data_IF_149352861836
#
_entry.id   IF_149352861836
#
_cell.length_a   1.000
_cell.length_b   1.000
_cell.length_c   1.000
_cell.angle_alpha   90.00
_cell.angle_beta   90.00
_cell.angle_gamma   90.00
#
_symmetry.space_group_name_H-M   'P 1'
#
loop_
_entity.id
_entity.type
_entity.pdbx_description
1 polymer ?
#
# COMPACT_ATOMS: atom_id res chain seq x y z
N UNK A 1 -7.89 6.41 10.78
CA UNK A 1 -7.49 5.66 11.20
C UNK A 1 -7.62 5.37 12.87
N UNK A 2 -7.84 6.23 13.68
CA UNK A 2 -9.16 6.02 14.70
C UNK A 2 -10.24 5.12 15.32
N UNK A 3 -11.16 5.40 14.18
CA UNK A 3 -12.16 4.38 13.49
C UNK A 3 -11.98 3.02 13.60
N UNK A 4 -11.20 2.67 12.43
CA UNK A 4 -10.51 1.30 12.60
C UNK A 4 -9.77 0.86 13.68
N UNK A 5 -8.74 1.32 14.32
CA UNK A 5 -8.41 1.01 15.56
C UNK A 5 -9.33 0.67 16.72
N UNK A 6 -10.33 1.61 16.94
CA UNK A 6 -11.60 1.23 17.49
C UNK A 6 -12.12 -0.13 17.35
N UNK A 7 -12.86 0.11 16.26
CA UNK A 7 -13.44 -1.52 15.56
C UNK A 7 -12.48 -2.43 15.79
N UNK A 8 -11.14 -2.65 15.88
CA UNK A 8 -10.24 -3.64 15.99
C UNK A 8 -9.58 -3.78 17.65
N UNK A 9 -10.00 -2.90 18.82
CA UNK A 9 -10.19 -2.98 19.89
C UNK A 9 -11.45 -3.48 20.23
N UNK A 10 -12.17 -3.60 19.71
CA UNK A 10 -13.93 -3.41 19.82
C UNK A 10 -14.21 -5.44 19.76
N UNK A 11 -13.52 -5.81 18.53
CA UNK A 11 -13.32 -6.55 18.30
C UNK A 11 -12.42 -8.00 19.37
N UNK A 12 -11.20 -7.54 19.96
CA UNK A 12 -10.39 -8.43 21.01
C UNK A 12 -11.03 -8.15 22.08
N UNK A 13 -11.68 -7.18 22.78
CA UNK A 13 -12.49 -6.59 24.08
C UNK A 13 -13.84 -5.91 24.03
N UNK A 14 -14.69 -6.58 23.41
CA UNK A 14 -15.81 -5.63 23.35
C UNK A 14 -16.69 -5.41 25.04
N UNK A 15 -17.30 -4.26 24.61
CA UNK A 15 -18.22 -4.21 25.85
C UNK A 15 -19.31 -5.46 26.58
N UNK A 16 -18.98 -5.61 28.13
CA UNK A 16 -19.60 -6.76 28.74
C UNK A 16 -21.49 -6.91 28.39
N UNK A 17 -21.74 -5.80 27.83
CA UNK A 17 -23.04 -5.50 27.03
C UNK A 17 -23.74 -5.64 26.18
N UNK A 18 -22.69 -5.64 24.94
CA UNK A 18 -22.66 -5.64 23.71
C UNK A 18 -23.10 -7.09 23.05
N UNK A 19 -23.55 -8.69 23.54
CA UNK A 19 -23.55 -9.57 23.60
C UNK A 19 -22.35 -10.42 22.70
N UNK A 20 -21.69 -9.65 22.18
CA UNK A 20 -20.74 -10.30 21.35
C UNK A 20 -19.45 -11.14 22.06
N UNK A 21 -19.10 -11.95 21.69
CA UNK A 21 -18.02 -12.79 22.26
C UNK A 21 -16.44 -12.11 21.92
N UNK A 22 -15.76 -11.93 22.80
CA UNK A 22 -13.89 -11.27 22.09
C UNK A 22 -14.01 -12.75 21.08
N UNK A 23 -13.00 -11.65 20.31
CA UNK A 23 -12.32 -12.56 19.02
C UNK A 23 -10.68 -12.45 19.34
N UNK A 24 -10.27 -13.73 18.97
CA UNK A 24 -8.58 -13.63 18.85
C UNK A 24 -8.23 -13.18 17.71
N UNK A 25 -7.05 -12.19 18.16
CA UNK A 25 -6.34 -11.42 16.77
C UNK A 25 -5.79 -12.48 16.00
N UNK A 26 -5.74 -14.02 16.32
CA UNK A 26 -5.15 -15.13 14.97
C UNK A 26 -6.17 -15.33 14.42
N UNK A 27 -7.35 -14.89 14.29
CA UNK A 27 -9.17 -15.41 13.73
C UNK A 27 -8.97 -13.87 13.41
N UNK A 28 -8.47 -12.54 13.21
CA UNK A 28 -8.73 -11.57 12.20
C UNK A 28 -7.83 -10.92 11.23
N UNK A 29 -8.15 -11.05 9.95
CA UNK A 29 -7.69 -10.67 9.35
C UNK A 29 -8.52 -9.01 8.66
N UNK A 30 -7.38 -8.36 8.77
CA UNK A 30 -7.92 -6.49 8.14
C UNK A 30 -7.77 -6.64 6.72
N UNK A 31 -8.52 -6.23 5.85
CA UNK A 31 -8.67 -5.99 4.36
C UNK A 31 -9.19 -4.13 4.38
N UNK A 32 -8.11 -3.68 2.91
CA UNK A 32 -8.89 -2.91 2.54
C UNK A 32 -8.30 -2.72 1.51
N UNK A 33 -9.04 -1.49 0.19
CA UNK A 33 -8.55 -1.43 -0.95
C UNK A 33 -8.59 0.12 -1.12
N UNK A 34 -7.21 0.27 -1.97
CA UNK A 34 -7.08 2.36 -1.74
C UNK A 34 -6.03 2.76 -0.71
N UNK A 35 -7.40 3.98 -0.62
CA UNK A 35 -6.95 4.26 1.47
C UNK A 35 -7.33 3.79 1.78
N UNK A 36 -7.93 2.57 2.08
CA UNK A 36 -8.28 1.46 3.02
C UNK A 36 -7.26 0.51 2.73
N UNK A 37 -6.82 0.27 2.01
CA UNK A 37 -5.46 -0.81 2.04
C UNK A 37 -4.25 -0.36 2.47
N UNK A 38 -3.99 1.16 1.93
CA UNK A 38 -2.93 1.92 2.58
C UNK A 38 -3.53 1.64 4.76
N UNK A 39 -4.63 2.02 4.56
CA UNK A 39 -4.48 1.77 6.16
C UNK A 39 -4.61 0.50 6.51
N UNK A 40 -5.30 -0.30 5.89
CA UNK A 40 -4.88 -2.19 6.40
C UNK A 40 -3.53 -2.26 6.86
N UNK A 41 -2.45 -1.67 5.83
CA UNK A 41 -1.07 -2.54 6.07
C UNK A 41 -0.60 -1.28 7.38
N UNK A 42 -0.92 -0.67 8.15
CA UNK A 42 -0.63 0.23 9.11
C UNK A 42 -0.79 -0.97 10.53
N UNK A 43 -2.04 -1.70 10.27
CA UNK A 43 -2.36 -2.94 11.04
C UNK A 43 -1.78 -3.81 11.56
N UNK A 44 -0.88 -3.92 10.21
CA UNK A 44 -0.10 -4.93 10.47
C UNK A 44 1.11 -5.25 11.68
N UNK A 45 1.45 -4.44 12.55
CA UNK A 45 2.08 -4.20 13.61
C UNK A 45 0.97 -4.35 14.87
N UNK A 46 -0.17 -4.17 14.23
CA UNK A 46 -1.02 -4.98 15.76
C UNK A 46 -1.73 -6.18 15.70
N UNK A 47 -0.56 -7.07 15.07
CA UNK A 47 -0.29 -8.80 15.28
C UNK A 47 -2.18 -9.09 14.79
N UNK A 48 -2.62 -8.67 13.84
CA UNK A 48 -3.96 -9.74 13.30
C UNK A 48 -3.04 -10.91 12.55
N UNK A 49 -4.08 -11.87 12.29
CA UNK A 49 -3.93 -12.89 12.00
C UNK A 49 -2.91 -12.52 10.30
N UNK A 50 -3.40 -11.58 9.76
CA UNK A 50 -2.95 -11.21 8.54
C UNK A 50 -3.55 -10.23 7.94
N UNK A 51 -2.51 -9.23 6.57
CA UNK A 51 -3.59 -8.04 6.37
C UNK A 51 -3.28 -8.14 4.38
N UNK A 52 -4.95 -7.42 4.09
CA UNK A 52 -4.36 -7.87 2.90
C UNK A 52 -4.70 -6.34 2.53
N UNK A 53 -3.95 -5.49 1.42
CA UNK A 53 -4.00 -4.67 0.89
C UNK A 53 -4.37 -4.14 -1.00
N UNK A 54 -5.76 -4.09 -1.25
CA UNK A 54 -6.01 -4.11 -2.91
C UNK A 54 -5.38 -2.85 -3.06
N UNK A 55 -4.49 -2.89 -4.21
CA UNK A 55 -3.89 -1.01 -5.04
C UNK A 55 -3.39 -0.17 -3.90
N UNK A 56 -3.20 -0.69 -2.78
CA UNK A 56 -3.51 -0.40 -1.33
C UNK A 56 -2.28 1.52 -1.97
N UNK A 57 -2.68 2.91 -1.00
CA UNK A 57 -2.27 3.66 -1.36
C UNK A 57 -1.55 3.86 -0.12
N UNK A 58 -0.15 4.18 -0.48
CA UNK A 58 1.00 4.47 0.66
C UNK A 58 1.69 5.50 0.77
N UNK A 59 1.67 6.37 -0.49
CA UNK A 59 2.60 7.58 -0.25
C UNK A 59 1.88 8.93 -0.36
N UNK A 60 1.39 9.71 0.26
CA UNK A 60 0.86 10.77 0.12
C UNK A 60 1.47 11.65 -0.65
N UNK A 61 2.27 11.67 -0.84
CA UNK A 61 3.38 12.56 -1.64
C UNK A 61 3.16 12.01 -3.01
N UNK A 62 3.21 11.31 -3.59
CA UNK A 62 2.53 11.26 -4.61
C UNK A 62 4.27 11.13 -6.04
N UNK A 63 5.14 10.17 -4.58
CA UNK A 63 6.57 10.61 -5.47
C UNK A 63 7.07 9.94 -6.22
N UNK A 64 6.39 8.69 -6.78
CA UNK A 64 6.62 7.50 -7.46
C UNK A 64 6.36 7.73 -8.82
N UNK A 65 6.67 7.44 -9.94
CA UNK A 65 6.65 7.65 -11.29
C UNK A 65 5.69 7.29 -12.13
N UNK A 66 5.13 5.74 -11.13
CA UNK A 66 3.78 5.22 -12.17
C UNK A 66 2.72 6.26 -11.90
N UNK A 67 2.62 6.94 -10.96
CA UNK A 67 1.75 7.84 -10.25
C UNK A 67 1.74 8.93 -11.98
N UNK A 68 2.77 9.37 -12.86
CA UNK A 68 2.62 10.14 -13.86
C UNK A 68 2.86 9.36 -15.31
N UNK A 69 3.24 8.24 -15.13
CA UNK A 69 3.13 7.25 -16.23
C UNK A 69 2.51 6.62 -16.85
N UNK A 70 1.59 5.88 -15.72
CA UNK A 70 0.23 5.10 -16.01
C UNK A 70 -0.90 6.12 -15.88
N UNK A 71 -0.95 7.23 -15.53
CA UNK A 71 -1.87 7.98 -15.76
C UNK A 71 -3.20 8.30 -16.84
N UNK A 72 -2.71 7.46 -18.21
CA UNK A 72 -3.38 7.25 -19.03
C UNK A 72 -3.98 5.94 -19.25
N UNK A 73 -3.04 4.76 -18.28
CA UNK A 73 -3.79 3.74 -18.00
C UNK A 73 -4.78 3.51 -17.08
N UNK A 74 -4.83 4.15 -16.31
CA UNK A 74 -5.34 4.05 -14.68
C UNK A 74 -7.12 4.89 -15.23
N UNK A 75 -8.12 4.88 -14.52
CA UNK A 75 -8.77 5.94 -14.40
C UNK A 75 -8.98 6.47 -12.78
N UNK A 76 -8.26 6.44 -12.28
CA UNK A 76 -7.97 7.97 -11.16
C UNK A 76 -7.58 9.36 -12.15
N UNK A 77 -7.94 10.36 -11.55
CA UNK A 77 -7.52 11.29 -11.87
C UNK A 77 -5.92 11.74 -11.94
N UNK A 78 -5.75 12.07 -13.68
CA UNK A 78 -4.37 12.09 -13.69
C UNK A 78 -3.86 13.70 -12.63
N UNK A 79 -4.38 14.43 -12.67
CA UNK A 79 -4.22 15.25 -11.66
C UNK A 79 -3.98 14.87 -10.27
N UNK A 80 -4.60 13.58 -9.57
CA UNK A 80 -4.76 12.92 -8.24
C UNK A 80 -5.41 13.28 -7.60
N UNK A 81 -5.62 13.51 -6.47
CA UNK A 81 -6.76 13.30 -5.38
C UNK A 81 -6.38 14.92 -4.81
N UNK A 82 -5.64 16.01 -5.68
CA UNK A 82 -5.37 17.35 -4.96
C UNK A 82 -6.37 18.25 -4.98
N UNK A 83 -6.08 19.23 -3.54
CA UNK A 83 -7.03 20.47 -3.85
C UNK A 83 -7.40 21.23 -4.92
N UNK A 84 -8.49 21.04 -5.54
CA UNK A 84 -8.98 21.81 -7.01
C UNK A 84 -8.03 21.90 -8.03
N UNK A 85 -7.41 21.57 -8.84
CA UNK A 85 -7.17 21.46 -10.77
C UNK A 85 -5.88 22.52 -10.39
N UNK A 86 -5.51 23.44 -9.55
CA UNK A 86 -4.24 24.01 -9.47
C UNK A 86 -2.78 23.90 -9.25
N UNK A 87 -2.89 22.27 -8.73
CA UNK A 87 -1.91 21.31 -8.42
C UNK A 87 -1.38 20.59 -9.46
N UNK A 88 -1.40 20.11 -10.78
CA UNK A 88 -1.07 19.00 -11.31
C UNK A 88 0.19 18.42 -10.98
N UNK A 89 -0.03 16.86 -10.84
CA UNK A 89 1.09 15.57 -10.30
C UNK A 89 2.48 16.54 -11.30
N UNK A 90 2.50 17.00 -12.44
CA UNK A 90 3.32 17.35 -13.01
C UNK A 90 4.04 18.61 -12.57
N UNK A 91 3.42 19.39 -12.17
CA UNK A 91 3.86 20.91 -11.36
C UNK A 91 4.73 20.70 -10.09
N UNK A 92 3.95 19.21 -9.35
CA UNK A 92 4.87 19.13 -7.94
C UNK A 92 6.00 18.05 -8.39
N UNK A 93 6.06 16.96 -9.42
CA UNK A 93 6.89 16.50 -9.85
C UNK A 93 7.98 17.23 -10.18
N UNK A 94 8.35 18.62 -11.41
CA UNK A 94 9.09 19.51 -11.68
C UNK A 94 9.66 20.32 -10.15
N UNK A 95 8.86 20.41 -9.34
CA UNK A 95 9.05 21.22 -7.97
C UNK A 95 9.97 20.14 -7.21
N UNK A 96 9.83 19.08 -7.22
CA UNK A 96 10.92 17.81 -6.59
C UNK A 96 11.84 17.95 -7.37
N UNK A 97 11.89 17.61 -8.98
CA UNK A 97 12.61 18.08 -9.30
C UNK A 97 14.11 19.19 -9.18
N UNK A 98 13.67 20.07 -8.73
CA UNK A 98 14.22 21.72 -8.79
C UNK A 98 14.57 21.85 -6.99
N UNK A 99 14.70 20.76 -6.21
CA UNK A 99 15.14 21.25 -4.38
C UNK A 99 15.96 19.90 -4.23
N UNK A 100 17.07 20.74 -3.40
CA UNK A 100 18.36 19.34 -2.75
C UNK A 100 17.78 18.00 -2.69
N UNK A 101 18.34 16.78 -2.66
CA UNK A 101 17.46 15.97 -2.33
C UNK A 101 17.50 15.48 -0.91
N UNK A 102 18.02 15.81 0.03
CA UNK A 102 17.83 16.52 1.53
C UNK A 102 16.51 17.37 1.57
N UNK A 103 16.07 17.90 0.73
CA UNK A 103 14.77 18.95 1.31
C UNK A 103 13.70 18.18 1.51
N UNK A 104 13.37 18.74 2.34
CA UNK A 104 11.60 18.47 2.72
C UNK A 104 10.50 18.92 2.28
N UNK A 105 10.45 18.40 1.36
CA UNK A 105 9.53 19.15 -0.21
C UNK A 105 7.92 19.76 0.72
N UNK A 106 7.73 19.05 1.95
CA UNK A 106 6.85 19.53 2.48
C UNK A 106 6.35 20.31 3.33
N UNK A 107 7.76 20.96 3.30
CA UNK A 107 7.66 22.90 3.69
C UNK A 107 7.64 23.93 2.66
N UNK A 108 7.96 23.09 1.24
CA UNK A 108 8.17 24.38 0.29
C UNK A 108 7.42 25.38 0.44
N UNK A 109 7.30 26.64 0.11
CA UNK A 109 6.52 27.73 0.41
C UNK A 109 5.51 27.58 -1.12
N UNK A 110 6.26 27.12 -1.96
CA UNK A 110 5.52 26.93 -2.84
C UNK A 110 4.76 25.52 -3.77
N UNK A 111 4.74 24.89 -2.50
CA UNK A 111 3.96 23.28 -2.78
C UNK A 111 2.60 23.85 -2.34
N UNK A 112 1.59 23.35 -3.51
CA UNK A 112 0.39 23.42 -2.93
C UNK A 112 0.10 22.28 -2.46
N UNK A 113 -0.87 22.58 -1.52
CA UNK A 113 -2.13 21.26 -0.82
C UNK A 113 -1.71 20.16 -2.05
N UNK A 114 -1.39 19.03 -1.38
CA UNK A 114 -1.38 17.75 -2.16
C UNK A 114 -2.25 16.85 -2.19
N UNK A 115 -3.37 17.02 -1.29
CA UNK A 115 -4.34 16.25 -0.65
C UNK A 115 -5.75 16.73 0.13
N UNK A 116 -6.77 16.55 -0.19
CA UNK A 116 -7.99 16.50 0.42
C UNK A 116 -8.00 16.08 1.96
N UNK A 117 -6.96 15.05 2.14
CA UNK A 117 -7.18 14.36 3.53
C UNK A 117 -6.33 15.06 4.67
N UNK A 118 -4.82 15.34 3.88
CA UNK A 118 -4.11 15.80 5.17
C UNK A 118 -3.20 16.57 4.80
N UNK A 119 -2.96 17.88 5.83
CA UNK A 119 -2.03 18.99 4.92
C UNK A 119 -0.83 18.54 4.77
N UNK A 120 0.14 19.25 3.77
CA UNK A 120 1.49 18.57 3.32
C UNK A 120 2.35 18.43 4.55
N UNK A 121 2.52 19.04 5.98
CA UNK A 121 2.81 18.85 6.78
C UNK A 121 2.75 18.19 7.74
N UNK A 122 2.03 16.92 7.22
CA UNK A 122 1.59 15.30 8.06
C UNK A 122 1.92 14.52 7.31
N UNK A 123 2.11 14.82 5.51
CA UNK A 123 2.40 13.85 4.52
C UNK A 123 3.56 12.70 4.70
N UNK A 124 4.79 12.98 6.18
CA UNK A 124 5.68 12.07 6.02
C UNK A 124 5.52 11.46 7.32
N UNK A 125 3.87 11.38 8.12
CA UNK A 125 3.15 10.61 9.21
C UNK A 125 3.38 9.14 8.82
N UNK A 126 3.95 8.15 9.05
CA UNK A 126 3.32 6.81 9.38
C UNK A 126 1.96 6.56 9.34
N UNK A 127 0.88 7.07 9.94
CA UNK A 127 -0.45 6.71 9.76
C UNK A 127 -0.83 7.80 8.89
N UNK A 128 -0.40 8.14 7.92
CA UNK A 128 -0.76 9.00 6.86
C UNK A 128 -0.73 8.87 5.57
N UNK A 129 0.65 8.28 5.58
CA UNK A 129 1.94 7.75 4.27
C UNK A 129 2.16 6.48 4.88
N UNK A 130 2.02 5.04 5.23
CA UNK A 130 2.47 4.14 5.40
C UNK A 130 3.81 3.96 4.97
N UNK A 131 4.44 3.76 3.77
CA UNK A 131 5.51 4.06 2.82
C UNK A 131 6.59 4.46 3.73
N UNK A 132 6.73 5.39 4.48
CA UNK A 132 7.58 6.29 4.94
C UNK A 132 7.97 5.50 6.39
N UNK A 133 6.91 4.40 7.01
CA UNK A 133 7.52 3.56 8.49
C UNK A 133 8.72 2.92 7.98
N UNK A 134 9.70 2.73 8.76
CA UNK A 134 11.28 2.59 8.78
C UNK A 134 11.35 1.33 8.87
N UNK A 135 10.46 0.22 9.20
CA UNK A 135 10.30 -1.32 9.34
C UNK A 135 9.25 -1.96 9.50
N UNK A 136 8.78 -3.16 8.96
CA UNK A 136 7.69 -4.02 8.99
C UNK A 136 8.03 -5.22 10.00
N UNK A 137 9.63 -4.72 10.71
CA UNK A 137 9.94 -6.02 11.36
C UNK A 137 9.06 -6.16 12.83
N UNK A 138 8.89 -7.77 13.26
CA UNK A 138 7.16 -7.99 13.54
C UNK A 138 5.93 -8.16 13.30
N UNK A 139 5.91 -7.36 12.18
CA UNK A 139 4.77 -7.43 11.72
C UNK A 139 3.99 -9.04 11.13
N UNK A 140 2.22 -8.60 10.84
CA UNK A 140 1.59 -10.18 11.01
C UNK A 140 2.15 -10.32 9.07
N UNK A 141 1.99 -11.84 8.87
CA UNK A 141 1.54 -11.74 7.60
C UNK A 141 1.12 -10.21 6.22
N UNK A 142 1.86 -10.36 5.19
CA UNK A 142 0.97 -9.34 4.34
C UNK A 142 0.57 -9.37 3.02
N UNK A 143 -0.43 -9.38 2.30
CA UNK A 143 -1.03 -9.66 0.54
C UNK A 143 -0.95 -8.42 0.66
N UNK A 144 -0.01 -7.75 -0.41
CA UNK A 144 -0.84 -6.69 -1.20
C UNK A 144 -0.48 -7.27 -3.00
N UNK A 145 -1.88 -6.86 -3.31
CA UNK A 145 -2.43 -7.14 -5.21
C UNK A 145 -2.69 -5.77 -5.73
N UNK A 146 -1.79 -5.93 -6.81
CA UNK A 146 -1.86 -4.11 -7.38
C UNK A 146 -1.88 -4.42 -9.12
N UNK A 147 -2.76 -3.56 -9.71
CA UNK A 147 -2.39 -3.61 -10.88
C UNK A 147 -1.22 -3.26 -11.68
N UNK A 148 -1.01 -3.11 -13.12
CA UNK A 148 0.25 -2.57 -13.89
C UNK A 148 0.10 -1.44 -14.71
N UNK A 149 -1.19 -1.22 -14.25
CA UNK A 149 -1.87 -0.18 -15.05
C UNK A 149 -2.11 1.04 -14.23
N UNK A 150 -1.82 0.95 -12.98
CA UNK A 150 -2.14 1.37 -11.81
C UNK A 150 -1.26 2.80 -11.71
N UNK A 151 -1.32 3.87 -11.55
CA UNK A 151 -0.73 5.52 -11.08
C UNK A 151 0.34 4.93 -9.23
N UNK A 152 -0.72 4.15 -8.87
CA UNK A 152 -0.36 3.32 -7.86
C UNK A 152 0.48 2.54 -7.16
N UNK A 153 0.92 1.81 -8.70
CA UNK A 153 1.79 0.93 -8.84
C UNK A 153 2.86 0.44 -8.29
N UNK A 154 3.46 1.66 -8.25
CA UNK A 154 5.11 1.34 -7.52
C UNK A 154 5.20 1.83 -6.18
N UNK A 155 4.09 2.41 -5.71
CA UNK A 155 4.68 2.31 -4.19
C UNK A 155 4.28 0.90 -3.46
N UNK A 156 3.69 0.02 -4.04
CA UNK A 156 3.40 -1.26 -3.85
C UNK A 156 4.52 -2.32 -4.17
N UNK A 157 5.00 -2.11 -4.99
CA UNK A 157 6.68 -2.62 -5.31
C UNK A 157 8.05 -2.14 -4.25
N UNK A 158 7.76 -1.09 -4.19
CA UNK A 158 8.43 -0.51 -3.00
C UNK A 158 8.18 -0.98 -1.32
N UNK A 159 6.96 -0.86 -1.26
CA UNK A 159 6.38 -1.05 0.05
C UNK A 159 7.17 -2.48 0.52
N UNK A 160 7.23 -3.36 -0.68
CA UNK A 160 7.80 -5.30 -0.82
C UNK A 160 9.10 -4.72 -0.57
N UNK A 161 9.87 -4.34 -1.67
CA UNK A 161 11.23 -4.09 -1.79
C UNK A 161 11.98 -3.87 -0.07
N UNK A 162 11.32 -2.85 0.52
CA UNK A 162 11.83 -2.27 1.57
C UNK A 162 11.54 -3.15 2.62
N UNK A 163 10.79 -3.64 2.80
CA UNK A 163 10.20 -4.75 3.71
C UNK A 163 10.91 -5.96 3.58
N UNK A 164 11.97 -6.11 2.48
CA UNK A 164 12.26 -7.69 1.90
C UNK A 164 13.14 -8.58 2.85
N UNK A 165 13.90 -7.33 4.13
CA UNK A 165 14.29 -7.89 5.20
C UNK A 165 13.93 -8.27 6.77
N UNK A 166 12.00 -7.57 6.62
CA UNK A 166 11.49 -8.02 7.42
C UNK A 166 11.40 -9.22 7.68
N UNK A 167 11.13 -9.85 9.17
CA UNK A 167 10.51 -11.36 9.77
C UNK A 167 9.34 -11.54 9.05
N UNK A 168 8.18 -10.88 8.76
CA UNK A 168 7.00 -10.65 8.31
C UNK A 168 7.37 -11.46 6.85
N UNK A 169 6.01 -12.31 6.39
CA UNK A 169 5.85 -12.62 4.96
C UNK A 169 5.09 -11.68 4.23
N UNK A 170 5.57 -11.47 3.44
CA UNK A 170 5.04 -9.99 2.27
C UNK A 170 4.81 -10.93 1.05
N UNK A 171 4.04 -11.11 0.66
CA UNK A 171 3.30 -11.28 -1.05
C UNK A 171 2.71 -9.89 -1.76
N UNK A 172 4.00 -10.05 -2.65
CA UNK A 172 3.24 -8.91 -3.99
C UNK A 172 2.64 -9.81 -5.09
N UNK A 173 1.54 -9.37 -5.54
CA UNK A 173 1.38 -9.95 -6.99
C UNK A 173 0.86 -9.01 -7.59
N UNK A 174 1.07 -8.78 -9.17
CA UNK A 174 0.83 -7.35 -9.57
C UNK A 174 0.52 -7.94 -11.13
N UNK A 175 -0.62 -7.60 -11.39
CA UNK A 175 -1.62 -7.67 -12.09
C UNK A 175 -1.18 -7.08 -13.32
N UNK A 176 -1.11 -7.65 -14.79
CA UNK A 176 -1.01 -7.47 -15.68
C UNK A 176 -2.10 -6.49 -16.14
N UNK A 177 -1.60 -5.20 -17.39
CA UNK A 177 -3.07 -4.73 -17.83
C UNK A 177 -4.21 -4.36 -16.80
N UNK A 178 -4.24 -4.72 -15.31
CA UNK A 178 -5.13 -4.05 -14.69
C UNK A 178 -5.13 -2.57 -14.21
N UNK A 179 -6.20 -2.24 -14.08
CA UNK A 179 -6.21 -0.12 -13.53
C UNK A 179 -6.13 -0.31 -11.95
N UNK A 180 -6.39 0.70 -11.63
CA UNK A 180 -6.91 0.87 -10.12
C UNK A 180 -8.20 -0.26 -9.64
N UNK A 181 -7.62 -1.16 -7.98
CA UNK A 181 -8.94 -1.68 -7.65
C UNK A 181 -9.59 -2.33 -8.40
N UNK A 182 -9.07 -2.97 -9.75
CA UNK A 182 -9.68 -3.76 -10.45
C UNK A 182 -10.73 -5.13 -10.15
N UNK A 183 -10.56 -4.96 -8.91
CA UNK A 183 -11.10 -6.29 -8.06
C UNK A 183 -13.04 -6.01 -8.40
N UNK A 184 -13.39 -4.62 -8.60
CA UNK A 184 -14.38 -4.18 -8.65
C UNK A 184 -15.12 -4.27 -9.57
N UNK A 185 -14.62 -4.90 -10.21
CA UNK A 185 -14.45 -5.14 -12.02
C UNK A 185 -15.02 -6.69 -12.17
N UNK A 186 -16.18 -7.31 -11.59
CA UNK A 186 -16.43 -8.40 -12.25
C UNK A 186 -16.36 -9.88 -13.06
N UNK A 187 -16.43 -9.24 -14.05
CA UNK A 187 -16.10 -9.32 -15.60
C UNK A 187 -15.02 -9.77 -15.71
N UNK A 188 -13.72 -9.39 -14.83
CA UNK A 188 -12.30 -9.76 -15.46
C UNK A 188 -12.14 -10.76 -14.77
N UNK A 189 -11.26 -11.30 -15.80
CA UNK A 189 -10.58 -12.96 -14.95
C UNK A 189 -10.11 -12.51 -13.87
N UNK A 190 -8.97 -11.41 -14.26
CA UNK A 190 -8.02 -11.32 -12.96
C UNK A 190 -8.51 -10.84 -11.58
N UNK A 191 -9.65 -10.19 -11.79
CA UNK A 191 -10.63 -10.21 -10.45
C UNK A 191 -10.85 -10.85 -9.74
N UNK A 192 -11.33 -11.91 -10.70
CA UNK A 192 -11.87 -13.20 -10.19
C UNK A 192 -10.57 -13.86 -9.18
N UNK A 193 -9.54 -14.26 -10.48
CA UNK A 193 -8.54 -14.68 -9.78
C UNK A 193 -7.81 -14.19 -8.37
N UNK A 194 -7.76 -12.37 -8.09
CA UNK A 194 -7.43 -12.00 -7.19
C UNK A 194 -8.25 -11.92 -5.80
N UNK A 195 -9.68 -12.11 -6.01
CA UNK A 195 -10.31 -12.59 -5.24
C UNK A 195 -10.63 -13.58 -4.37
N UNK A 196 -10.32 -14.59 -5.39
CA UNK A 196 -9.83 -16.04 -4.77
C UNK A 196 -8.49 -16.24 -4.27
N UNK A 197 -7.17 -15.54 -4.71
CA UNK A 197 -5.90 -15.48 -4.02
C UNK A 197 -6.34 -14.86 -2.56
N UNK A 198 -6.85 -14.14 -2.23
CA UNK A 198 -7.60 -13.39 -1.08
C UNK A 198 -7.88 -14.22 -0.02
N UNK A 199 -9.10 -14.63 -0.49
CA UNK A 199 -9.65 -15.87 0.10
C UNK A 199 -8.04 -17.61 0.77
N UNK A 200 -7.28 -17.60 -0.24
CA UNK A 200 -6.41 -18.33 -0.03
C UNK A 200 -5.93 -17.66 1.46
N UNK A 201 -5.32 -16.84 0.98
CA UNK A 201 -4.45 -15.81 2.21
C UNK A 201 -5.02 -15.96 3.30
N UNK A 202 -6.25 -15.60 3.49
CA UNK A 202 -6.83 -15.52 4.73
C UNK A 202 -7.25 -16.89 5.30
N UNK A 203 -7.26 -17.63 4.20
CA UNK A 203 -7.88 -19.56 4.94
C UNK A 203 -6.44 -19.90 5.49
N UNK A 204 -5.16 -19.59 4.83
CA UNK A 204 -3.76 -20.09 5.44
C UNK A 204 -3.47 -18.91 6.92
N UNK A 205 -3.66 -17.63 6.58
CA UNK A 205 -3.31 -17.08 8.50
C UNK A 205 -4.30 -17.27 9.12
N UNK A 206 -5.65 -17.76 8.98
CA UNK A 206 -6.35 -18.22 10.07
C UNK A 206 -6.48 -19.73 10.27
N UNK A 207 -6.91 -20.51 9.52
CA UNK A 207 -7.10 -21.98 9.89
C UNK A 207 -6.18 -23.05 9.27
N UNK A 208 -5.80 -22.56 8.24
CA UNK A 208 -4.08 -23.92 7.70
C UNK A 208 -3.17 -24.25 8.13
N UNK A 209 -3.32 -23.49 9.31
CA UNK A 209 -1.69 -24.20 10.13
C UNK A 209 -0.27 -24.71 9.88
N UNK A 210 -0.40 -24.28 8.51
CA UNK A 210 0.75 -23.99 7.56
C UNK A 210 1.50 -22.34 8.21
N UNK A 211 0.76 -21.31 7.97
CA UNK A 211 1.05 -19.98 7.98
C UNK A 211 1.08 -19.64 6.52
N UNK A 212 1.65 -18.15 5.86
CA UNK A 212 2.27 -17.94 5.08
C UNK A 212 3.75 -18.10 4.93
N UNK A 213 4.38 -18.50 4.51
CA UNK A 213 5.98 -19.32 5.21
C UNK A 213 6.74 -18.47 4.41
N UNK A 214 6.42 -17.76 2.90
CA UNK A 214 7.42 -16.93 2.10
C UNK A 214 7.15 -15.68 1.64
N UNK A 215 8.22 -15.00 2.17
CA UNK A 215 7.94 -13.58 0.54
C UNK A 215 7.80 -14.05 -0.80
N UNK A 216 7.26 -13.17 -1.36
CA UNK A 216 7.36 -13.49 -2.84
C UNK A 216 6.73 -12.11 -3.29
N UNK A 217 7.32 -12.14 -4.94
CA UNK A 217 7.21 -11.04 -5.53
C UNK A 217 6.70 -11.30 -7.11
N UNK A 218 5.00 -11.49 -7.94
CA UNK A 218 5.26 -11.73 -8.75
C UNK A 218 4.02 -10.83 -9.82
N UNK A 219 4.43 -11.26 -11.13
CA UNK A 219 3.54 -10.49 -11.82
C UNK A 219 2.26 -12.02 -12.41
N UNK A 220 1.09 -11.68 -12.18
CA UNK A 220 -0.04 -11.94 -12.92
C UNK A 220 -0.63 -11.55 -13.96
N UNK A 221 -0.46 -12.56 -14.95
CA UNK A 221 -0.72 -12.76 -16.13
C UNK A 221 -2.64 -12.37 -16.37
N UNK A 222 -3.37 -12.07 -17.38
CA UNK A 222 -4.78 -11.96 -17.82
C UNK A 222 -5.30 -13.52 -17.09
N UNK A 223 -4.50 -14.63 -17.66
CA UNK A 223 -5.02 -16.20 -17.43
C UNK A 223 -4.20 -16.64 -15.75
N UNK A 224 -4.02 -15.92 -14.61
CA UNK A 224 -3.55 -16.18 -14.01
C UNK A 224 -2.40 -17.02 -13.78
N UNK A 225 -1.33 -16.97 -14.91
CA UNK A 225 0.54 -17.56 -14.45
C UNK A 225 0.78 -16.45 -13.52
N UNK A 226 1.61 -17.26 -12.77
CA UNK A 226 3.10 -16.05 -11.88
C UNK A 226 4.30 -16.47 -12.65
N UNK A 227 4.60 -15.20 -12.73
CA UNK A 227 6.03 -14.92 -13.19
C UNK A 227 6.51 -14.04 -12.53
N UNK A 228 8.13 -14.02 -12.38
CA UNK A 228 8.56 -13.33 -11.45
C UNK A 228 8.48 -12.25 -11.32
N UNK A 229 9.04 -10.73 -10.73
CA UNK A 229 9.24 -9.52 -10.75
C UNK A 229 10.59 -9.22 -10.87
N UNK A 230 11.04 -8.27 -12.05
CA UNK A 230 12.03 -7.63 -12.22
C UNK A 230 12.90 -7.03 -11.37
N UNK A 231 14.00 -7.36 -10.79
CA UNK A 231 15.02 -6.42 -9.79
C UNK A 231 14.91 -5.26 -9.99
N UNK A 232 14.90 -4.99 -11.20
CA UNK A 232 14.50 -3.10 -11.07
C UNK A 232 13.51 -2.69 -11.39
N UNK A 233 12.35 -3.17 -11.45
CA UNK A 233 10.69 -2.53 -11.43
C UNK A 233 10.33 -1.49 -11.02
N UNK A 234 11.24 -0.84 -10.15
CA UNK A 234 10.74 0.24 -10.29
C UNK A 234 12.74 1.37 -9.86
N UNK A 235 12.83 2.07 -10.98
CA UNK A 235 14.87 2.63 -10.67
C UNK A 235 14.54 3.37 -10.14
N UNK A 236 15.92 3.60 -8.94
CA UNK A 236 16.17 4.72 -8.43
C UNK A 236 15.22 4.80 -7.36
N UNK A 237 14.26 4.12 -6.76
CA UNK A 237 13.25 4.35 -5.52
C UNK A 237 13.95 4.40 -4.53
N UNK A 238 15.09 3.86 -4.10
CA UNK A 238 15.63 3.74 -2.77
C UNK A 238 16.11 5.31 -2.73
N UNK A 239 16.81 5.94 -3.65
CA UNK A 239 16.88 7.06 -3.62
C UNK A 239 16.02 8.43 -3.54
N UNK A 240 14.32 8.07 -3.61
CA UNK A 240 13.35 8.66 -4.01
C UNK A 240 12.88 8.34 -2.37
N UNK A 241 12.67 7.14 -1.76
CA UNK A 241 11.85 6.72 -0.20
C UNK A 241 12.75 7.06 0.70
N UNK A 242 14.19 6.84 0.35
CA UNK A 242 15.27 7.08 1.99
C UNK A 242 15.58 8.52 1.94
N UNK A 243 15.01 9.26 0.88
CA UNK A 243 14.96 11.00 0.83
C UNK A 243 13.77 11.80 1.44
N UNK A 244 12.86 10.84 1.88
CA UNK A 244 11.22 11.63 1.75
C UNK A 244 10.80 11.14 2.85
N UNK A 245 11.52 10.84 4.14
CA UNK A 245 11.03 10.35 5.56
C UNK A 245 11.36 8.69 5.74
N UNK A 246 11.52 7.89 5.06
CA UNK A 246 12.15 6.29 5.74
C UNK A 246 13.29 5.76 5.03
N UNK A 247 14.32 6.71 5.01
CA UNK A 247 15.84 6.17 4.57
C UNK A 247 16.38 5.77 6.29
N UNK A 248 17.07 4.43 6.44
CA UNK A 248 18.55 4.56 6.72
C UNK A 248 19.13 3.93 5.54
N UNK A 249 20.53 4.15 5.48
CA UNK A 249 21.43 3.85 4.83
C UNK A 249 21.64 2.43 4.36
N UNK A 250 21.43 2.25 3.41
CA UNK A 250 21.38 0.55 3.08
C UNK A 250 23.08 0.58 2.35
N UNK A 251 24.16 0.06 3.63
CA UNK A 251 25.28 -0.45 3.24
C UNK A 251 25.88 -1.03 4.87
#
# INVERSE_FOLDING_TARGET
VQDALSAYLYLLNPPADSGVAPVNPKNIVIMGDSAGGGKALYFALLFPAGVIGWSPWLDLLHSMPSVLLNAGSDYLPAEGFTQGGQGSLKRIAKLAESVEADYVIQHHPDLPDIQYYANNAVLDCTYVSPLVEKSMEGACPMLVITGDGEMLRDESIVFAKKNANASAPIQLLIYDDMPHVFQMFDFLPSAADAIQRSAEFIREVTIGGKGVEKKSSHRVSVNGELRALEDDAVVGWESRVGKLGGGQEVL
#
